data_IF_618884750784
#
_entry.id   IF_618884750784
#
_cell.length_a   1.000
_cell.length_b   1.000
_cell.length_c   1.000
_cell.angle_alpha   90.00
_cell.angle_beta   90.00
_cell.angle_gamma   90.00
#
_symmetry.space_group_name_H-M   'P 1'
#
loop_
_entity.id
_entity.type
_entity.pdbx_description
1 polymer ?
#
# COMPACT_ATOMS: atom_id res chain seq x y z
N UNK A 1 -5.43 -1.78 35.22
CA UNK A 1 -5.56 -2.79 35.86
C UNK A 1 -5.24 -2.38 37.26
N UNK A 2 -6.20 -2.92 38.70
CA UNK A 2 -5.86 -2.64 40.12
C UNK A 2 -5.77 -4.44 40.36
N UNK A 3 -5.05 -4.67 41.68
CA UNK A 3 -5.50 -5.47 42.59
C UNK A 3 -5.66 -5.11 43.66
N UNK A 4 -6.26 -6.22 44.75
CA UNK A 4 -6.91 -6.40 45.83
C UNK A 4 -6.49 -7.44 46.66
N UNK A 5 -5.78 -7.19 48.34
CA UNK A 5 -5.14 -7.76 48.99
C UNK A 5 -6.31 -8.98 49.62
N UNK A 6 -5.64 -9.47 50.31
CA UNK A 6 -6.46 -11.03 51.75
C UNK A 6 -7.17 -9.59 52.46
N UNK A 7 -6.49 -8.62 52.91
CA UNK A 7 -7.24 -7.46 53.79
C UNK A 7 -8.37 -7.11 53.09
N UNK A 8 -8.45 -6.22 51.97
CA UNK A 8 -8.96 -6.14 50.92
C UNK A 8 -8.55 -4.40 50.58
N UNK A 9 -7.12 -4.21 50.60
CA UNK A 9 -7.19 -2.84 50.21
C UNK A 9 -6.70 -3.18 48.59
N UNK A 10 -7.69 -2.18 48.31
CA UNK A 10 -7.24 -1.58 46.23
C UNK A 10 -6.09 -1.16 46.31
N UNK A 11 -5.45 -1.21 45.49
CA UNK A 11 -4.46 -0.48 44.80
C UNK A 11 -4.92 0.60 43.56
N UNK A 12 -3.82 1.84 43.39
CA UNK A 12 -4.52 2.51 42.59
C UNK A 12 -4.20 1.75 40.93
N UNK A 13 -5.23 1.84 40.34
CA UNK A 13 -5.13 1.50 39.05
C UNK A 13 -4.43 2.20 38.00
N UNK A 14 -3.43 0.50 37.43
CA UNK A 14 -2.72 1.64 36.04
C UNK A 14 -3.85 1.55 34.58
N UNK A 15 -3.18 3.24 34.37
CA UNK A 15 -3.53 3.96 33.11
C UNK A 15 -2.72 3.43 32.21
N UNK A 16 -3.43 3.24 31.17
CA UNK A 16 -2.97 2.91 29.48
C UNK A 16 -4.11 3.74 28.75
N UNK A 17 -3.22 4.43 27.03
CA UNK A 17 -3.93 4.34 26.51
C UNK A 17 -4.08 3.36 25.08
N UNK A 18 -5.15 2.93 24.99
CA UNK A 18 -5.06 2.54 23.34
C UNK A 18 -5.74 3.09 22.10
N UNK A 19 -4.92 2.84 21.36
CA UNK A 19 -5.65 3.85 20.10
C UNK A 19 -6.01 2.63 19.30
N UNK A 20 -7.16 2.40 18.79
CA UNK A 20 -7.74 1.65 17.52
C UNK A 20 -8.10 2.71 16.27
N UNK A 21 -7.17 1.95 15.11
CA UNK A 21 -7.10 2.15 14.18
C UNK A 21 -8.29 1.62 13.50
N UNK A 22 -9.28 2.32 12.75
CA UNK A 22 -9.87 1.68 11.40
C UNK A 22 -9.92 2.46 10.80
N UNK A 23 -9.05 3.43 9.94
CA UNK A 23 -9.25 3.61 9.11
C UNK A 23 -8.61 3.14 8.21
N UNK A 24 -9.14 2.95 6.72
CA UNK A 24 -8.51 2.60 5.85
C UNK A 24 -7.65 3.56 4.81
N UNK A 25 -6.57 2.54 4.40
CA UNK A 25 -5.77 3.15 3.24
C UNK A 25 -6.34 3.94 2.47
N UNK A 26 -5.87 5.40 2.10
CA UNK A 26 -6.53 5.93 0.90
C UNK A 26 -6.45 5.52 -0.47
N UNK A 27 -7.31 5.24 -1.61
CA UNK A 27 -6.80 5.08 -2.22
C UNK A 27 -5.44 4.82 -3.55
N UNK A 28 -4.84 3.89 -4.20
CA UNK A 28 -3.57 4.56 -4.89
C UNK A 28 -3.93 5.53 -6.09
N UNK A 29 -3.33 6.55 -6.13
CA UNK A 29 -3.54 7.26 -7.55
C UNK A 29 -2.14 7.46 -8.46
N UNK A 30 -2.48 8.20 -9.38
CA UNK A 30 -1.18 8.26 -10.11
C UNK A 30 -0.89 7.19 -11.33
N UNK A 31 -1.08 5.90 -11.33
CA UNK A 31 -0.93 4.78 -11.71
C UNK A 31 -0.28 5.39 -13.82
N UNK A 32 0.98 5.18 -13.71
CA UNK A 32 1.75 5.69 -15.41
C UNK A 32 2.51 4.05 -15.40
N UNK A 33 2.61 4.27 -17.06
CA UNK A 33 3.69 3.78 -17.20
C UNK A 33 5.24 4.08 -17.59
N UNK A 34 6.27 3.73 -17.27
CA UNK A 34 7.06 4.22 -17.03
C UNK A 34 7.98 4.15 -19.01
N UNK A 35 8.66 5.19 -19.13
CA UNK A 35 8.87 5.93 -20.41
C UNK A 35 9.89 4.84 -21.22
N UNK A 36 10.90 3.95 -20.68
CA UNK A 36 11.20 3.19 -21.01
C UNK A 36 10.53 1.75 -21.06
N UNK A 37 9.48 1.59 -20.66
CA UNK A 37 8.39 0.57 -21.19
C UNK A 37 6.97 1.10 -22.31
N UNK A 38 7.78 1.95 -22.21
CA UNK A 38 6.87 2.99 -23.93
C UNK A 38 7.65 2.42 -24.98
N UNK A 39 6.46 2.12 -26.03
CA UNK A 39 7.16 2.04 -27.69
C UNK A 39 6.47 3.13 -28.30
N UNK A 40 5.65 4.25 -27.66
CA UNK A 40 5.29 4.92 -28.88
C UNK A 40 5.20 6.83 -28.08
N UNK A 41 4.57 7.09 -28.12
CA UNK A 41 4.51 9.02 -27.09
C UNK A 41 4.58 8.24 -25.72
N UNK A 42 4.98 9.32 -24.98
CA UNK A 42 5.31 9.30 -23.32
C UNK A 42 4.19 9.94 -22.79
N UNK A 43 3.40 10.25 -23.65
CA UNK A 43 2.09 11.21 -23.15
C UNK A 43 0.42 10.58 -23.13
N UNK A 44 0.51 9.28 -23.40
CA UNK A 44 -0.81 8.65 -23.53
C UNK A 44 -0.93 7.49 -22.94
N UNK A 45 0.06 7.09 -22.42
CA UNK A 45 0.15 6.02 -21.47
C UNK A 45 -0.16 4.93 -22.38
N UNK A 46 -0.03 4.56 -23.46
CA UNK A 46 0.23 4.09 -24.83
C UNK A 46 1.22 2.72 -25.11
N UNK A 47 1.51 1.67 -25.14
CA UNK A 47 2.22 0.39 -24.98
C UNK A 47 1.96 -0.55 -25.96
N UNK A 48 3.03 -1.12 -26.69
CA UNK A 48 2.50 -2.51 -27.52
C UNK A 48 3.78 -3.61 -27.16
N UNK A 49 4.44 -3.14 -25.61
CA UNK A 49 5.23 -4.20 -24.87
C UNK A 49 4.64 -4.64 -23.77
N UNK A 50 4.52 -5.84 -24.05
CA UNK A 50 3.58 -6.91 -22.92
C UNK A 50 4.00 -7.35 -22.16
N UNK A 51 5.68 -7.44 -21.71
CA UNK A 51 6.01 -8.12 -20.98
C UNK A 51 7.11 -7.30 -20.13
N UNK A 52 7.59 -7.77 -19.02
CA UNK A 52 8.34 -6.36 -17.69
C UNK A 52 8.25 -4.95 -18.55
N UNK A 53 6.94 -4.30 -18.00
CA UNK A 53 6.51 -3.67 -17.96
C UNK A 53 7.04 -2.72 -16.75
N UNK A 54 7.26 -1.82 -16.41
CA UNK A 54 7.53 -0.80 -15.40
C UNK A 54 6.14 -0.26 -15.17
N UNK A 55 5.07 -0.53 -14.33
CA UNK A 55 4.17 0.30 -13.82
C UNK A 55 4.45 1.26 -12.16
N UNK A 56 4.35 2.78 -12.20
CA UNK A 56 4.47 3.34 -11.24
C UNK A 56 3.46 3.75 -10.56
N UNK A 57 3.47 4.40 -9.76
CA UNK A 57 2.20 5.34 -9.08
C UNK A 57 2.38 5.59 -7.66
N UNK A 58 1.30 6.03 -6.71
CA UNK A 58 1.74 6.41 -5.62
C UNK A 58 0.66 5.84 -4.36
N UNK A 59 0.88 5.81 -3.73
CA UNK A 59 -0.04 4.95 -2.14
C UNK A 59 0.12 5.58 -0.79
N UNK A 60 -0.91 4.95 0.14
CA UNK A 60 0.09 5.85 1.70
C UNK A 60 1.49 5.21 2.00
N UNK A 61 2.04 5.32 2.48
CA UNK A 61 3.43 5.41 2.77
C UNK A 61 3.28 3.65 3.78
N UNK A 62 4.11 3.09 2.76
CA UNK A 62 4.33 1.75 3.60
C UNK A 62 2.86 0.53 3.26
N UNK A 63 1.97 1.07 2.60
CA UNK A 63 0.79 0.36 2.03
C UNK A 63 1.11 -0.40 1.03
N UNK A 64 0.27 -1.77 0.66
CA UNK A 64 0.41 -2.72 -0.06
C UNK A 64 -0.42 -2.44 -1.01
N UNK A 65 -0.02 -2.45 -2.19
CA UNK A 65 -0.72 -2.13 -3.72
C UNK A 65 -0.77 -3.66 -4.35
N UNK A 66 -2.02 -3.79 -4.92
CA UNK A 66 -2.06 -5.44 -5.85
C UNK A 66 -2.59 -4.33 -7.31
N UNK A 67 -1.55 -5.14 -8.00
CA UNK A 67 -2.27 -4.21 -9.57
C UNK A 67 -2.85 -5.52 -10.37
N UNK A 68 -3.91 -5.07 -11.14
CA UNK A 68 -4.75 -5.45 -11.68
C UNK A 68 -4.92 -5.71 -13.23
N UNK A 69 -4.67 -6.63 -14.29
CA UNK A 69 -5.64 -6.22 -15.82
C UNK A 69 -7.01 -7.00 -15.62
N UNK A 70 -7.94 -6.32 -15.64
CA UNK A 70 -9.28 -6.30 -15.39
C UNK A 70 -9.13 -7.07 -14.03
N UNK A 71 -10.11 -8.47 -14.18
CA UNK A 71 -9.94 -9.22 -13.01
C UNK A 71 -8.52 -10.04 -12.64
N UNK A 72 -7.74 -9.98 -13.47
CA UNK A 72 -6.59 -10.70 -13.15
C UNK A 72 -5.36 -9.95 -12.16
N UNK A 73 -5.09 -10.62 -11.64
CA UNK A 73 -4.05 -10.16 -9.96
C UNK A 73 -2.34 -10.37 -10.91
N UNK A 74 -1.95 -8.91 -11.20
CA UNK A 74 -0.70 -8.84 -11.86
C UNK A 74 0.56 -9.19 -10.55
N UNK A 75 -0.04 -9.51 -9.39
CA UNK A 75 0.72 -9.24 -7.90
C UNK A 75 0.59 -7.92 -7.36
N UNK A 76 1.14 -7.73 -6.44
CA UNK A 76 1.26 -6.77 -5.21
C UNK A 76 2.73 -5.86 -5.14
N UNK A 77 2.83 -4.88 -4.77
CA UNK A 77 4.03 -3.84 -4.58
C UNK A 77 3.70 -3.36 -3.04
N UNK A 78 4.80 -2.82 -2.27
CA UNK A 78 4.34 -2.17 -1.43
C UNK A 78 5.01 -0.58 -1.39
N UNK A 79 4.51 0.48 -0.77
CA UNK A 79 4.92 1.67 -1.77
C UNK A 79 5.82 2.11 -0.18
N UNK A 80 6.88 3.00 -1.22
CA UNK A 80 8.01 3.33 0.10
C UNK A 80 7.54 4.58 0.91
N UNK A 81 8.42 4.96 1.91
CA UNK A 81 8.37 6.14 3.34
C UNK A 81 7.39 6.99 2.71
N UNK A 82 7.92 7.38 1.32
CA UNK A 82 7.19 8.66 0.68
C UNK A 82 6.13 8.23 0.07
N UNK A 83 5.39 6.87 -0.47
CA UNK A 83 4.79 6.50 -0.88
C UNK A 83 4.59 6.39 -2.13
N UNK A 84 5.66 5.74 -2.45
CA UNK A 84 5.78 6.10 -4.57
C UNK A 84 5.92 4.21 -3.82
N UNK A 85 5.67 3.78 -5.25
CA UNK A 85 5.96 2.30 -5.46
C UNK A 85 6.04 2.53 -7.23
N UNK A 86 6.89 1.17 -7.25
CA UNK A 86 7.14 0.80 -8.53
C UNK A 86 6.88 -0.99 -8.98
N UNK A 87 6.56 -1.10 -10.25
CA UNK A 87 6.76 -3.20 -10.12
C UNK A 87 6.42 -3.10 -11.62
N UNK A 88 7.46 -4.24 -12.16
CA UNK A 88 7.72 -4.54 -12.83
C UNK A 88 6.38 -5.80 -13.05
N UNK A 89 5.65 -5.88 -14.29
CA UNK A 89 4.52 -6.92 -14.96
C UNK A 89 4.62 -7.58 -15.84
N UNK A 90 4.15 -8.43 -16.42
CA UNK A 90 3.82 -9.11 -17.49
C UNK A 90 2.20 -9.21 -17.86
N UNK A 91 2.25 -9.43 -19.00
CA UNK A 91 0.77 -8.50 -19.39
C UNK A 91 0.41 -9.67 -20.67
N UNK A 92 1.26 -11.10 -21.34
CA UNK A 92 1.32 -11.31 -22.51
C UNK A 92 0.62 -12.82 -21.96
#
# INVERSE_FOLDING_TARGET
VYTVDIAGNISTASTGTVTIDTTNPSAPTGLSLADSSNTGSNDDNITSQTSALTLSGTAEANATVELFNGATSLGTVTADNSGNFSKDVDLS
#
